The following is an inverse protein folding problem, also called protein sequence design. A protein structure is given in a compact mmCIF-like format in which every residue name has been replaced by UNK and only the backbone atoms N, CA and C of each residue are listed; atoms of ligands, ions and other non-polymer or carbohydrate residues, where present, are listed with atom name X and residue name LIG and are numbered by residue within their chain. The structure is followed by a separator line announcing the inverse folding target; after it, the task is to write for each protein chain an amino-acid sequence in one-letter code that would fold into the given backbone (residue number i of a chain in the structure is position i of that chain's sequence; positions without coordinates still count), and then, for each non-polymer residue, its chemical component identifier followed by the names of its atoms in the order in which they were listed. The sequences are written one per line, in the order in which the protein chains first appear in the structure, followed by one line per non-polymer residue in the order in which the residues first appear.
data_IF_664169776350
#
_entry.id   IF_664169776350
#
_cell.length_a   1.000
_cell.length_b   1.000
_cell.length_c   1.000
_cell.angle_alpha   90.00
_cell.angle_beta   90.00
_cell.angle_gamma   90.00
#
_symmetry.space_group_name_H-M   'P 1'
#
loop_
_entity.id
_entity.type
_entity.pdbx_description
1 polymer ?
#
# COMPACT_ATOMS: atom_id res chain seq x y z
N UNK A 1 17.77 6.25 19.66
CA UNK A 1 16.59 6.83 19.75
C UNK A 1 15.44 6.64 19.03
N UNK A 2 14.62 6.25 19.82
CA UNK A 2 13.62 5.16 18.91
C UNK A 2 12.72 6.26 18.36
N UNK A 3 12.11 6.14 17.75
CA UNK A 3 11.22 7.00 16.75
C UNK A 3 9.50 6.35 17.46
N UNK A 4 8.91 7.15 18.15
CA UNK A 4 7.62 6.06 18.46
C UNK A 4 6.25 6.85 17.63
N UNK A 5 6.79 8.07 17.35
CA UNK A 5 5.57 9.04 16.76
C UNK A 5 5.57 8.83 15.04
N UNK A 6 4.32 9.10 14.11
CA UNK A 6 4.00 9.28 13.27
C UNK A 6 2.86 10.36 13.04
N UNK A 7 3.32 10.74 11.66
CA UNK A 7 2.54 12.32 11.41
C UNK A 7 1.34 11.36 9.98
N UNK A 8 2.08 10.91 9.66
CA UNK A 8 1.66 10.06 7.89
C UNK A 8 0.51 9.42 8.12
N UNK A 9 0.40 8.73 9.18
CA UNK A 9 -1.09 7.88 8.87
C UNK A 9 -1.69 7.71 10.14
N UNK A 10 -2.95 7.30 9.97
CA UNK A 10 -3.70 7.43 11.05
C UNK A 10 -3.49 6.49 12.03
N UNK A 11 -4.26 6.31 12.97
CA UNK A 11 -3.58 5.19 13.99
C UNK A 11 -4.02 3.75 13.90
N UNK A 12 -5.16 3.72 12.78
CA UNK A 12 -5.41 2.92 12.21
C UNK A 12 -4.70 1.52 11.37
N UNK A 13 -4.04 2.63 10.07
CA UNK A 13 -3.58 2.12 9.72
C UNK A 13 -2.16 1.59 10.53
N UNK A 14 -1.53 2.51 11.16
CA UNK A 14 -0.42 2.53 11.90
C UNK A 14 -0.48 0.75 12.99
N UNK A 15 -1.74 0.36 13.41
CA UNK A 15 -1.89 -0.74 13.98
C UNK A 15 -2.24 -1.64 12.92
N UNK A 16 -2.67 -1.83 12.24
CA UNK A 16 -2.55 -2.64 10.42
C UNK A 16 -0.93 -3.23 10.33
N UNK A 17 -0.31 -2.19 9.93
CA UNK A 17 0.60 -1.99 9.70
C UNK A 17 2.03 -2.57 10.85
N UNK A 18 1.53 -2.15 11.38
CA UNK A 18 2.92 -2.98 12.62
C UNK A 18 2.44 -4.12 13.01
N UNK A 19 0.97 -4.72 13.58
CA UNK A 19 0.75 -6.22 13.92
C UNK A 19 1.38 -6.91 12.71
N UNK A 20 0.76 -6.40 11.39
CA UNK A 20 1.82 -7.52 10.32
C UNK A 20 3.11 -7.59 10.41
N UNK A 21 3.80 -6.05 10.41
CA UNK A 21 5.59 -6.58 10.50
C UNK A 21 6.03 -7.20 11.88
N UNK A 22 5.31 -7.21 12.78
CA UNK A 22 5.74 -7.66 14.05
C UNK A 22 5.76 -9.09 14.07
N UNK A 23 4.83 -9.76 13.02
CA UNK A 23 4.85 -11.33 13.01
C UNK A 23 5.90 -11.90 12.99
N UNK A 24 6.93 -11.36 12.19
CA UNK A 24 8.58 -11.74 12.02
C UNK A 24 9.03 -11.49 13.43
N UNK A 25 9.51 -11.99 14.63
CA UNK A 25 9.93 -11.90 15.78
C UNK A 25 11.47 -11.44 15.54
N UNK A 26 12.05 -11.46 14.25
CA UNK A 26 13.16 -10.50 14.37
C UNK A 26 13.17 -9.17 13.85
N UNK A 27 12.32 -9.03 13.37
CA UNK A 27 12.09 -7.46 13.68
C UNK A 27 11.99 -6.59 14.49
N UNK A 28 12.72 -5.38 14.89
CA UNK A 28 12.40 -4.61 16.16
C UNK A 28 10.85 -4.23 16.53
N UNK A 29 10.87 -4.49 17.57
CA UNK A 29 9.36 -4.49 18.39
C UNK A 29 9.20 -2.69 18.85
N UNK A 30 8.13 -2.35 17.94
CA UNK A 30 7.98 -0.76 18.16
C UNK A 30 6.62 -0.33 18.62
N UNK A 31 5.96 0.38 19.29
CA UNK A 31 4.74 0.97 19.15
C UNK A 31 5.01 2.21 18.62
N UNK A 32 3.85 2.20 17.73
CA UNK A 32 3.78 3.96 16.73
C UNK A 32 2.22 4.11 17.09
N UNK A 33 2.55 5.49 17.44
CA UNK A 33 1.58 6.47 17.95
C UNK A 33 1.51 7.11 16.56
N UNK A 34 0.18 7.18 16.21
CA UNK A 34 -0.64 8.37 14.94
C UNK A 34 -0.85 9.70 16.43
N UNK A 35 -0.86 10.82 15.10
CA UNK A 35 -1.16 11.82 15.96
C UNK A 35 -2.99 11.95 15.14
N UNK A 36 -3.48 11.41 14.07
CA UNK A 36 -5.18 11.25 14.10
C UNK A 36 -4.76 10.03 14.64
N UNK A 37 -5.84 10.03 15.46
CA UNK A 37 -6.30 8.83 16.11
C UNK A 37 -7.50 7.66 15.23
N UNK A 38 -7.88 8.00 13.89
CA UNK A 38 -8.73 7.46 12.96
C UNK A 38 -8.60 5.89 13.24
N UNK A 39 -9.56 4.96 13.65
CA UNK A 39 -8.79 3.36 13.76
C UNK A 39 -10.21 3.10 13.13
N UNK A 40 -11.22 3.33 13.28
CA UNK A 40 -12.30 2.86 12.34
C UNK A 40 -12.10 2.43 10.95
N UNK A 41 -12.75 1.38 9.95
CA UNK A 41 -12.92 1.36 8.68
C UNK A 41 -11.83 1.96 7.54
N UNK A 42 -10.36 1.42 8.51
CA UNK A 42 -8.81 2.55 7.50
C UNK A 42 -7.88 1.47 6.81
N UNK A 43 -8.81 0.42 6.73
CA UNK A 43 -7.85 -0.71 5.86
C UNK A 43 -9.63 -1.65 5.25
N UNK A 44 -9.47 -1.99 4.17
CA UNK A 44 -10.79 -2.62 2.93
C UNK A 44 -9.86 -3.71 2.32
N UNK A 45 -10.36 -5.05 1.65
CA UNK A 45 -9.52 -6.08 1.34
C UNK A 45 -11.11 -6.31 0.76
N UNK A 46 -10.50 -6.45 -0.88
CA UNK A 46 -11.56 -6.61 -1.63
C UNK A 46 -11.10 -8.21 -2.32
N UNK A 47 -11.47 -9.23 -2.53
CA UNK A 47 -10.65 -10.58 -3.48
C UNK A 47 -12.00 -10.64 -5.17
N UNK A 48 -10.81 -10.07 -5.92
CA UNK A 48 -11.22 -9.83 -6.84
C UNK A 48 -10.07 -10.85 -7.38
N UNK A 49 -10.81 -11.31 -9.10
CA UNK A 49 -10.23 -12.67 -9.63
C UNK A 49 -9.88 -12.18 -11.44
N UNK A 50 -10.89 -11.61 -12.03
CA UNK A 50 -10.81 -11.20 -13.10
C UNK A 50 -10.26 -9.65 -13.49
N UNK A 51 -9.42 -9.50 -14.27
CA UNK A 51 -9.20 -8.14 -14.63
C UNK A 51 -10.21 -7.25 -14.50
N UNK A 52 -11.10 -7.24 -15.58
CA UNK A 52 -12.41 -6.45 -15.70
C UNK A 52 -12.97 -6.15 -14.35
N UNK A 53 -13.32 -6.83 -13.17
CA UNK A 53 -13.88 -6.57 -11.62
C UNK A 53 -12.76 -6.04 -11.33
N UNK A 54 -11.31 -6.03 -11.45
CA UNK A 54 -10.70 -4.85 -10.72
C UNK A 54 -10.94 -3.37 -11.45
N UNK A 55 -10.87 -3.62 -12.65
CA UNK A 55 -10.72 -2.26 -13.33
C UNK A 55 -12.67 -1.42 -12.96
N UNK A 56 -13.51 -2.20 -12.70
CA UNK A 56 -14.83 -2.00 -12.43
C UNK A 56 -14.38 -0.99 -11.17
N UNK A 57 -13.80 -2.05 -10.21
CA UNK A 57 -13.83 -1.73 -8.52
C UNK A 57 -13.11 -0.46 -8.47
N UNK A 58 -11.90 -0.50 -9.02
CA UNK A 58 -11.01 0.85 -9.14
C UNK A 58 -11.93 2.27 -9.74
N UNK A 59 -12.37 1.61 -10.78
CA UNK A 59 -13.49 2.92 -11.08
C UNK A 59 -14.39 3.62 -10.25
N UNK A 60 -14.94 2.76 -9.57
CA UNK A 60 -16.25 3.01 -8.75
C UNK A 60 -15.49 3.38 -7.46
N UNK A 61 -14.30 2.73 -6.80
CA UNK A 61 -13.91 3.58 -5.82
C UNK A 61 -13.22 4.75 -5.85
N UNK A 62 -12.42 5.31 -7.56
CA UNK A 62 -11.74 6.32 -7.25
C UNK A 62 -13.11 7.43 -7.34
N UNK A 63 -13.97 6.86 -7.93
CA UNK A 63 -15.70 7.58 -8.12
C UNK A 63 -15.74 8.10 -6.92
N UNK A 64 -16.48 7.35 -5.67
CA UNK A 64 -16.43 7.40 -4.67
C UNK A 64 -15.34 8.37 -3.85
N UNK A 65 -14.16 8.12 -4.12
CA UNK A 65 -13.76 9.10 -3.03
C UNK A 65 -13.91 10.57 -3.64
N UNK A 66 -13.63 10.76 -5.23
CA UNK A 66 -13.75 12.16 -6.07
C UNK A 66 -15.16 12.40 -5.50
N UNK A 67 -16.21 11.65 -5.41
CA UNK A 67 -17.93 12.27 -5.04
C UNK A 67 -17.45 12.86 -3.14
N UNK A 68 -17.13 11.83 -2.62
CA UNK A 68 -16.92 12.38 -1.05
C UNK A 68 -16.18 13.87 -1.14
N UNK A 69 -15.00 13.84 -1.37
CA UNK A 69 -14.39 15.09 -1.38
C UNK A 69 -14.86 15.97 -2.04
N UNK A 70 -16.11 16.37 -2.28
CA UNK A 70 -16.79 17.35 -3.25
C UNK A 70 -16.80 18.54 -2.43
N UNK A 71 -17.07 17.74 -0.96
CA UNK A 71 -17.03 18.86 0.05
C UNK A 71 -16.09 19.35 1.30
N UNK A 72 -15.07 19.06 0.50
CA UNK A 72 -13.59 19.36 1.43
C UNK A 72 -12.83 20.32 0.65
N UNK A 73 -13.01 20.96 -0.33
CA UNK A 73 -12.37 22.11 -0.46
C UNK A 73 -11.42 21.74 -1.05
N UNK A 74 -10.54 20.34 -1.12
CA UNK A 74 -9.42 19.81 -1.17
C UNK A 74 -8.93 18.63 -2.09
N UNK A 75 -8.32 19.09 -3.25
CA UNK A 75 -8.01 17.57 -4.23
C UNK A 75 -7.38 16.65 -3.15
N UNK A 76 -7.95 15.02 -3.36
CA UNK A 76 -7.43 14.19 -2.47
C UNK A 76 -6.44 13.63 -3.70
N UNK A 77 -5.45 13.29 -3.22
CA UNK A 77 -4.26 12.44 -3.74
C UNK A 77 -4.36 10.78 -3.31
N UNK A 78 -4.81 10.08 -4.46
CA UNK A 78 -4.90 8.55 -4.60
C UNK A 78 -3.40 8.05 -5.14
N UNK A 79 -2.70 6.83 -4.72
CA UNK A 79 -1.84 6.35 -4.96
C UNK A 79 -2.24 4.96 -5.68
N UNK A 80 -2.40 4.39 -6.77
CA UNK A 80 -2.55 2.94 -7.03
C UNK A 80 -1.04 2.29 -7.04
N UNK A 81 -0.89 0.83 -5.94
CA UNK A 81 0.41 0.66 -5.90
C UNK A 81 0.14 -0.76 -6.27
N UNK A 82 1.25 -0.89 -7.15
CA UNK A 82 1.93 -2.64 -7.53
C UNK A 82 3.22 -2.97 -7.13
N UNK A 83 3.45 -4.38 -7.56
CA UNK A 83 4.53 -4.87 -7.20
C UNK A 83 5.38 -4.34 -8.27
N UNK A 84 5.28 -4.85 -9.56
CA UNK A 84 5.85 -4.52 -10.89
C UNK A 84 4.72 -3.23 -11.69
N UNK A 85 5.61 -2.36 -12.57
CA UNK A 85 5.12 -1.60 -13.69
C UNK A 85 4.12 -2.26 -14.42
N UNK A 86 4.08 -2.94 -14.66
CA UNK A 86 2.79 -3.96 -15.45
C UNK A 86 1.51 -3.90 -14.98
N UNK A 87 1.07 -3.81 -13.23
CA UNK A 87 0.27 -3.42 -13.24
C UNK A 87 -0.63 -2.62 -12.93
N UNK A 88 0.18 -1.57 -13.71
CA UNK A 88 -0.54 -0.13 -13.94
C UNK A 88 -1.73 -0.45 -14.78
N UNK A 89 -2.91 -0.11 -14.05
CA UNK A 89 -4.50 -0.45 -15.00
C UNK A 89 -4.58 0.87 -15.77
N UNK A 90 -5.53 0.79 -16.85
CA UNK A 90 -5.82 1.08 -17.45
C UNK A 90 -7.13 2.30 -17.31
N UNK A 91 -7.31 3.56 -16.55
CA UNK A 91 -8.43 4.11 -16.40
C UNK A 91 -8.70 5.48 -16.99
N UNK A 92 -7.67 5.76 -17.88
CA UNK A 92 -7.75 7.16 -18.99
C UNK A 92 -9.57 7.55 -19.08
N UNK A 93 -9.91 6.48 -19.17
CA UNK A 93 -11.51 7.04 -19.35
C UNK A 93 -12.07 7.68 -18.35
N UNK A 94 -11.37 7.37 -16.66
CA UNK A 94 -12.19 7.99 -16.06
C UNK A 94 -11.92 9.71 -15.27
N UNK A 95 -10.07 10.00 -16.53
CA UNK A 95 -9.75 11.34 -15.75
C UNK A 95 -10.57 12.62 -15.97
N UNK A 96 -11.02 12.29 -16.92
CA UNK A 96 -12.56 13.46 -17.42
C UNK A 96 -13.61 14.11 -16.21
N UNK A 97 -14.03 13.26 -15.79
CA UNK A 97 -15.04 13.30 -14.75
C UNK A 97 -14.30 13.58 -12.89
N UNK A 98 -12.77 13.57 -12.80
CA UNK A 98 -12.17 13.78 -11.56
C UNK A 98 -12.12 15.26 -11.42
N UNK A 99 -13.10 15.67 -10.28
CA UNK A 99 -12.20 17.06 -10.12
C UNK A 99 -11.80 17.71 -8.74
N UNK A 100 -12.31 16.46 -8.13
CA UNK A 100 -12.06 16.12 -6.52
C UNK A 100 -10.98 15.60 -6.20
N UNK A 101 -10.72 14.72 -7.16
CA UNK A 101 -9.43 14.01 -6.67
C UNK A 101 -7.89 13.54 -7.59
N UNK A 102 -6.96 13.19 -7.54
CA UNK A 102 -6.37 13.12 -8.68
C UNK A 102 -5.54 11.78 -8.24
N UNK A 103 -5.13 10.37 -9.37
CA UNK A 103 -4.41 8.93 -9.11
C UNK A 103 -3.54 9.12 -9.73
N UNK A 104 -2.12 8.30 -8.98
CA UNK A 104 -1.19 8.19 -9.55
C UNK A 104 -0.90 6.71 -9.67
N UNK A 105 -0.24 5.71 -10.86
CA UNK A 105 0.30 4.51 -10.34
C UNK A 105 1.68 4.62 -10.14
N UNK A 106 2.05 4.07 -9.12
CA UNK A 106 3.48 3.51 -8.59
C UNK A 106 3.59 2.02 -8.46
N UNK A 107 5.20 1.52 -8.56
CA UNK A 107 5.27 0.92 -7.85
C UNK A 107 5.79 0.73 -6.51
N UNK A 108 5.99 -0.21 -5.49
CA UNK A 108 5.66 -0.22 -4.00
C UNK A 108 7.29 1.04 -4.03
N UNK A 109 7.99 0.12 -4.71
CA UNK A 109 9.46 0.60 -4.49
C UNK A 109 9.35 2.65 -4.61
N UNK A 110 8.81 2.67 -5.83
CA UNK A 110 9.45 4.03 -6.45
C UNK A 110 8.28 4.76 -5.17
N UNK A 111 7.10 4.31 -4.54
CA UNK A 111 6.18 4.96 -3.28
C UNK A 111 7.52 5.13 -2.26
N UNK A 112 8.50 5.08 -1.68
CA UNK A 112 9.59 4.89 -0.69
C UNK A 112 9.61 6.55 -0.77
N UNK A 113 9.25 7.50 0.66
CA UNK A 113 9.65 8.84 0.95
C UNK A 113 8.29 9.56 0.35
N UNK A 114 7.68 9.21 -0.36
CA UNK A 114 5.90 9.71 -0.47
C UNK A 114 4.75 9.28 -0.21
N UNK A 115 3.37 10.10 -0.12
CA UNK A 115 2.56 10.00 0.41
C UNK A 115 1.41 10.16 -0.20
N UNK A 116 0.47 9.59 -0.07
CA UNK A 116 -1.13 9.85 -0.84
C UNK A 116 -2.19 10.41 0.37
N UNK A 117 -3.44 10.42 0.50
CA UNK A 117 -4.41 10.67 1.07
C UNK A 117 -4.94 9.22 1.36
N UNK A 118 -5.60 8.71 -0.04
CA UNK A 118 -6.05 7.48 -0.36
C UNK A 118 -4.46 6.41 -0.76
N UNK A 119 -4.61 4.99 -0.54
CA UNK A 119 -3.98 3.86 -1.45
C UNK A 119 -4.81 3.06 -1.68
N UNK A 120 -4.59 2.18 -2.90
CA UNK A 120 -5.24 1.17 -3.49
C UNK A 120 -3.95 0.37 -3.85
N UNK A 121 -4.00 -0.76 -3.79
CA UNK A 121 -3.06 -1.69 -3.48
C UNK A 121 -3.59 -3.29 -4.47
N UNK A 122 -2.56 -3.13 -5.39
CA UNK A 122 -3.01 -4.31 -6.54
C UNK A 122 -1.70 -5.57 -6.51
N UNK A 123 -2.69 -6.96 -6.75
CA UNK A 123 -1.90 -7.85 -7.07
C UNK A 123 -1.70 -8.74 -5.94
N UNK A 124 -2.12 -8.44 -4.65
CA UNK A 124 -2.03 -9.31 -3.32
C UNK A 124 -2.71 -10.52 -3.70
N UNK A 125 -1.46 -11.73 -4.72
CA UNK A 125 -2.11 -13.42 -4.52
C UNK A 125 -0.86 -13.82 -4.66
N UNK A 126 -1.05 -15.04 -4.67
CA UNK A 126 0.14 -16.11 -4.81
C UNK A 126 0.61 -16.57 -6.45
N UNK A 127 1.53 -16.29 -6.71
CA UNK A 127 2.55 -17.07 -7.95
C UNK A 127 3.02 -16.15 -8.29
N UNK A 128 4.49 -16.20 -8.91
CA UNK A 128 5.49 -15.50 -9.90
C UNK A 128 5.43 -14.02 -9.88
N UNK A 129 4.61 -13.29 -10.10
CA UNK A 129 4.73 -11.89 -10.59
C UNK A 129 4.04 -11.18 -9.89
N UNK A 130 3.15 -11.79 -8.49
CA UNK A 130 2.42 -11.73 -7.49
C UNK A 130 3.39 -10.75 -6.24
N UNK A 131 2.13 -10.11 -5.17
CA UNK A 131 3.11 -10.22 -4.37
C UNK A 131 2.46 -10.57 -2.94
N UNK A 132 3.36 -11.49 -2.49
CA UNK A 132 4.84 -11.24 -2.23
C UNK A 132 4.99 -12.25 -3.51
N UNK A 133 6.37 -11.70 -4.17
CA UNK A 133 7.12 -12.15 -5.29
C UNK A 133 7.58 -13.10 -4.49
N UNK A 134 7.69 -14.32 -4.90
CA UNK A 134 8.76 -15.56 -4.97
C UNK A 134 9.84 -15.97 -5.51
N UNK A 135 10.25 -15.22 -6.10
CA UNK A 135 11.46 -14.88 -6.55
C UNK A 135 12.41 -15.73 -5.86
N UNK A 136 13.33 -16.14 -6.37
CA UNK A 136 14.63 -16.92 -5.29
C UNK A 136 15.95 -15.67 -5.94
N UNK A 137 16.29 -15.43 -4.41
CA UNK A 137 17.73 -14.55 -5.05
C UNK A 137 18.79 -15.57 -5.66
N UNK A 138 19.45 -15.02 -6.56
CA UNK A 138 20.38 -15.29 -7.03
C UNK A 138 21.63 -15.76 -6.25
N UNK A 139 21.83 -17.57 -6.18
CA UNK A 139 23.07 -17.86 -5.64
C UNK A 139 24.36 -17.28 -5.15
N UNK A 140 24.42 -16.46 -6.54
CA UNK A 140 25.82 -15.72 -6.53
C UNK A 140 25.77 -14.92 -5.60
N UNK A 141 24.36 -14.23 -5.23
CA UNK A 141 24.21 -12.73 -4.81
C UNK A 141 24.13 -13.62 -3.24
N UNK A 142 23.87 -14.30 -2.48
CA UNK A 142 23.52 -15.34 -1.00
C UNK A 142 25.14 -15.36 -0.79
N UNK A 143 26.45 -15.36 -1.63
CA UNK A 143 27.88 -15.04 -1.33
C UNK A 143 28.09 -13.76 -1.04
N UNK A 144 27.47 -12.81 -1.07
CA UNK A 144 28.14 -11.40 -1.01
C UNK A 144 26.90 -10.66 0.42
N UNK A 145 25.43 -11.04 0.48
CA UNK A 145 24.61 -10.35 1.31
C UNK A 145 24.86 -11.11 2.33
N UNK A 146 24.11 -10.22 3.86
CA UNK A 146 24.47 -10.75 4.63
C UNK A 146 23.03 -11.99 4.89
N UNK A 147 23.62 -13.09 5.93
CA UNK A 147 22.70 -14.20 5.81
C UNK A 147 20.93 -14.22 5.60
N UNK A 148 20.78 -14.75 4.89
CA UNK A 148 19.31 -15.17 4.43
C UNK A 148 18.42 -14.36 5.79
N UNK A 149 17.75 -14.05 6.15
CA UNK A 149 17.09 -13.65 7.11
C UNK A 149 15.67 -15.34 7.16
N UNK A 150 16.09 -15.98 8.44
CA UNK A 150 15.05 -16.61 8.65
C UNK A 150 13.57 -16.89 8.62
N UNK A 151 13.05 -15.60 8.32
CA UNK A 151 11.64 -15.21 7.86
C UNK A 151 11.40 -15.37 6.87
N UNK A 152 9.76 -16.02 6.28
CA UNK A 152 10.14 -16.17 4.53
C UNK A 152 9.57 -15.16 4.18
N UNK A 153 9.75 -14.45 3.43
CA UNK A 153 9.22 -13.09 2.60
C UNK A 153 9.65 -12.13 3.25
N UNK A 154 10.83 -11.98 4.58
CA UNK A 154 11.12 -10.92 5.14
C UNK A 154 11.40 -9.59 4.30
N UNK A 155 11.45 -9.21 2.95
CA UNK A 155 11.56 -7.91 2.46
C UNK A 155 10.16 -7.45 2.03
N UNK A 156 9.67 -8.74 1.13
CA UNK A 156 8.23 -8.53 1.00
C UNK A 156 6.99 -7.95 1.91
N UNK A 157 7.76 -8.42 3.03
CA UNK A 157 6.90 -7.86 4.33
C UNK A 157 6.75 -6.81 4.82
N UNK A 158 8.56 -6.32 4.73
CA UNK A 158 8.76 -4.88 5.06
C UNK A 158 8.41 -4.19 3.63
N UNK A 159 7.84 -4.51 2.49
CA UNK A 159 7.56 -3.79 1.16
C UNK A 159 6.15 -3.44 1.41
N UNK A 160 5.12 -4.49 2.06
CA UNK A 160 4.25 -4.14 1.96
C UNK A 160 3.70 -3.11 3.12
N UNK A 161 4.47 -3.51 4.68
CA UNK A 161 4.21 -2.24 5.62
C UNK A 161 4.89 -1.35 4.74
N UNK A 162 5.39 -0.41 4.46
CA UNK A 162 6.08 0.62 3.28
C UNK A 162 4.59 0.85 2.69
N UNK A 163 4.47 -0.21 1.59
CA UNK A 163 2.87 0.23 0.38
C UNK A 163 1.54 0.60 1.72
N UNK A 164 1.19 -0.07 3.03
CA UNK A 164 0.43 0.41 4.27
C UNK A 164 0.76 1.77 4.58
N UNK A 165 2.32 2.23 4.84
CA UNK A 165 1.77 3.27 5.14
C UNK A 165 2.44 4.79 4.38
N UNK A 166 2.02 4.57 3.40
CA UNK A 166 2.42 5.51 2.76
C UNK A 166 0.31 6.34 2.21
N UNK A 167 -0.35 5.61 3.21
CA UNK A 167 -1.72 6.29 3.21
C UNK A 167 -1.87 7.17 4.41
N UNK A 168 -2.41 7.92 4.18
CA UNK A 168 -2.88 9.16 5.28
C UNK A 168 -4.15 8.69 5.77
N UNK A 169 -4.91 8.49 5.10
CA UNK A 169 -6.73 8.57 5.51
C UNK A 169 -7.39 7.00 5.23
N UNK A 170 -6.88 6.00 3.95
CA UNK A 170 -7.49 4.69 3.80
C UNK A 170 -6.60 3.76 3.01
N UNK A 171 -6.52 2.42 3.22
CA UNK A 171 -6.05 1.57 2.00
C UNK A 171 -6.94 0.52 1.88
N UNK A 172 -6.90 0.48 0.54
CA UNK A 172 -7.95 -0.58 -0.36
C UNK A 172 -7.13 -1.53 -0.76
#
# INVERSE_FOLDING_TARGET
TKLTQTFRSNQGIANVASGFIQKNKSQLQKVVNAIDKTTSKVVEINFLTKAQEINEYLTRTIMEINNASASSGKKKSIYILGRYKHHKPNLDSILPFLRNCTFEFKTIHSSKGLQADYVILLGLNSGGSAFPAEKEDDPLLNLVLPQPEIHNFAEERRLFYVALTRAKEKVY
#
